data_IF_425006081799
#
_entry.id   IF_425006081799
#
_cell.length_a   1.000
_cell.length_b   1.000
_cell.length_c   1.000
_cell.angle_alpha   90.00
_cell.angle_beta   90.00
_cell.angle_gamma   90.00
#
_symmetry.space_group_name_H-M   'P 1'
#
loop_
_entity.id
_entity.type
_entity.pdbx_description
1 polymer ?
#
# COMPACT_ATOMS: atom_id res chain seq x y z
N UNK A 1 55.81 -45.13 27.64
CA UNK A 1 55.58 -43.83 27.84
C UNK A 1 54.88 -42.74 27.39
N UNK A 2 54.20 -42.92 26.09
CA UNK A 2 53.08 -42.12 25.46
C UNK A 2 52.50 -40.88 25.96
N UNK A 3 53.07 -39.67 25.62
CA UNK A 3 51.81 -38.52 25.61
C UNK A 3 51.13 -38.22 24.61
N UNK A 4 49.54 -38.48 25.07
CA UNK A 4 49.08 -38.31 24.11
C UNK A 4 48.39 -36.76 24.25
N UNK A 5 49.11 -35.63 23.24
CA UNK A 5 48.50 -34.51 23.20
C UNK A 5 47.14 -34.07 22.05
N UNK A 6 46.18 -33.61 23.17
CA UNK A 6 44.87 -33.62 23.10
C UNK A 6 45.09 -32.01 22.64
N UNK A 7 44.61 -32.23 21.37
CA UNK A 7 44.24 -30.44 20.74
C UNK A 7 42.93 -30.39 20.57
N UNK A 8 42.39 -29.24 21.34
CA UNK A 8 41.17 -29.14 20.98
C UNK A 8 40.67 -27.42 20.32
N UNK A 9 40.90 -28.24 19.05
CA UNK A 9 40.23 -27.13 18.00
C UNK A 9 39.10 -26.50 18.47
N UNK A 10 38.97 -25.16 18.90
CA UNK A 10 37.80 -24.08 19.06
C UNK A 10 37.71 -23.58 17.91
N UNK A 11 36.19 -23.87 17.04
CA UNK A 11 35.61 -23.27 16.46
C UNK A 11 35.09 -22.39 16.42
N UNK A 12 35.36 -21.16 16.30
CA UNK A 12 34.72 -19.86 15.86
C UNK A 12 33.40 -19.95 15.09
N UNK A 13 32.20 -20.19 16.08
CA UNK A 13 30.82 -19.69 15.10
C UNK A 13 30.73 -18.29 14.81
N UNK A 14 31.29 -17.80 13.57
CA UNK A 14 31.08 -16.42 13.53
C UNK A 14 29.51 -16.38 12.85
N UNK A 15 29.20 -16.00 13.84
CA UNK A 15 27.44 -15.69 13.04
C UNK A 15 27.44 -14.42 12.74
N UNK A 16 26.65 -14.66 10.91
CA UNK A 16 26.40 -13.50 10.34
C UNK A 16 25.49 -12.53 11.02
N UNK A 17 26.08 -11.54 11.27
CA UNK A 17 24.77 -10.23 11.42
C UNK A 17 24.13 -10.29 10.36
N UNK A 18 23.29 -10.68 10.26
CA UNK A 18 21.95 -10.28 9.13
C UNK A 18 21.79 -8.81 9.34
N UNK A 19 22.48 -7.71 8.45
CA UNK A 19 21.81 -6.61 8.00
C UNK A 19 20.34 -6.65 8.20
N UNK A 20 19.93 -6.03 9.42
CA UNK A 20 18.18 -5.89 8.59
C UNK A 20 18.59 -4.57 7.80
N UNK A 21 17.62 -5.25 6.71
CA UNK A 21 17.68 -4.10 5.29
C UNK A 21 16.33 -3.34 6.63
N UNK A 22 16.84 -2.21 6.58
CA UNK A 22 15.95 -0.88 6.61
C UNK A 22 14.97 -0.68 5.20
N UNK A 23 14.07 -1.92 5.09
CA UNK A 23 13.30 -1.71 3.94
C UNK A 23 12.44 -0.59 3.40
N UNK A 24 12.93 -0.05 2.76
CA UNK A 24 11.85 1.37 1.92
C UNK A 24 10.62 0.42 1.39
N UNK A 25 9.45 1.09 1.90
CA UNK A 25 8.37 0.48 1.13
C UNK A 25 8.49 -0.09 0.25
N UNK A 26 8.28 -1.13 0.31
CA UNK A 26 7.78 -2.12 -1.31
C UNK A 26 6.68 -2.26 -1.35
N UNK A 27 6.74 -2.40 -3.10
CA UNK A 27 5.34 -3.13 -3.54
C UNK A 27 4.47 -3.46 -2.67
N UNK A 28 4.75 -4.75 -2.18
CA UNK A 28 4.05 -5.49 -1.32
C UNK A 28 3.18 -4.82 -0.08
N UNK A 29 3.74 -3.79 0.52
CA UNK A 29 2.91 -3.10 1.39
C UNK A 29 1.60 -1.87 0.33
N UNK A 30 2.02 -1.76 -0.37
CA UNK A 30 0.67 -1.18 -1.23
C UNK A 30 -0.37 -1.48 -1.67
N UNK A 31 -0.01 -3.00 -2.53
CA UNK A 31 -1.06 -3.56 -3.34
C UNK A 31 -1.85 -4.78 -2.47
N UNK A 32 -3.06 -4.99 -2.25
CA UNK A 32 -3.65 -5.78 -1.35
C UNK A 32 -4.86 -6.55 -1.93
N UNK A 33 -5.15 -7.52 -2.34
CA UNK A 33 -5.91 -8.20 -2.56
C UNK A 33 -7.70 -8.05 -1.44
N UNK A 34 -8.68 -7.68 -1.54
CA UNK A 34 -9.67 -7.39 -0.75
C UNK A 34 -9.68 -8.56 0.01
N UNK A 35 -9.90 -9.89 -0.37
CA UNK A 35 -10.01 -10.98 0.85
C UNK A 35 -8.86 -10.85 2.08
N UNK A 36 -7.82 -10.26 1.71
CA UNK A 36 -6.44 -10.14 2.69
C UNK A 36 -6.93 -9.21 4.00
N UNK A 37 -7.86 -8.32 3.24
CA UNK A 37 -7.64 -6.96 4.40
C UNK A 37 -9.03 -6.80 5.07
N UNK A 38 -9.11 -6.33 6.44
CA UNK A 38 -10.00 -5.59 6.56
C UNK A 38 -9.61 -4.28 6.42
N UNK A 39 -10.50 -2.97 5.82
CA UNK A 39 -10.58 -1.56 5.64
C UNK A 39 -10.08 -0.97 7.68
N UNK A 40 -11.03 -1.84 8.23
CA UNK A 40 -10.61 -1.12 9.74
C UNK A 40 -9.41 -0.66 10.26
N UNK A 41 -8.44 -1.59 9.50
CA UNK A 41 -6.80 -1.55 10.30
C UNK A 41 -6.44 -0.30 9.79
N UNK A 42 -6.98 0.42 8.12
CA UNK A 42 -6.23 1.55 7.57
C UNK A 42 -6.85 2.58 8.05
N UNK A 43 -7.69 2.60 8.85
CA UNK A 43 -8.38 3.85 9.16
C UNK A 43 -7.48 4.37 10.26
N UNK A 44 -7.11 6.45 9.56
CA UNK A 44 -6.59 7.05 10.02
C UNK A 44 -5.00 6.93 10.02
N UNK A 45 -4.75 5.88 9.40
CA UNK A 45 -3.21 5.47 8.88
C UNK A 45 -2.83 5.59 7.31
N UNK A 46 -3.99 5.03 6.64
CA UNK A 46 -3.84 5.31 5.56
C UNK A 46 -5.11 5.68 4.78
N UNK A 47 -4.47 5.90 3.03
CA UNK A 47 -5.88 6.60 2.20
C UNK A 47 -5.78 5.36 1.05
N UNK A 48 -7.05 4.42 0.97
CA UNK A 48 -8.00 3.34 0.78
C UNK A 48 -7.82 4.22 -0.99
N UNK A 49 -7.15 3.03 -1.25
CA UNK A 49 -7.52 3.53 -3.12
C UNK A 49 -8.03 1.59 -3.82
N UNK A 50 -8.95 1.86 -3.91
CA UNK A 50 -10.09 0.12 -4.61
C UNK A 50 -10.48 0.01 -5.83
N UNK A 51 -9.81 -0.49 -6.05
CA UNK A 51 -9.76 -1.01 -7.50
C UNK A 51 -11.27 -1.76 -7.85
N UNK A 52 -12.42 -1.49 -8.15
CA UNK A 52 -13.10 -2.74 -8.43
C UNK A 52 -13.22 -3.18 -9.42
N UNK A 53 -13.35 -4.36 -10.65
CA UNK A 53 -13.53 -4.74 -11.80
C UNK A 53 -14.16 -6.00 -11.33
N UNK A 54 -15.01 -6.46 -12.65
CA UNK A 54 -15.87 -7.95 -12.30
C UNK A 54 -15.10 -8.95 -12.64
N UNK A 55 -13.75 -8.59 -13.63
CA UNK A 55 -12.25 -9.60 -13.45
C UNK A 55 -11.11 -9.16 -13.78
N UNK A 56 -10.19 -9.48 -13.23
CA UNK A 56 -8.47 -9.25 -13.71
C UNK A 56 -8.56 -9.05 -15.11
N UNK A 57 -9.37 -9.53 -16.72
CA UNK A 57 -9.08 -9.44 -17.48
C UNK A 57 -10.12 -8.24 -18.07
N UNK A 58 -10.64 -7.49 -17.23
CA UNK A 58 -11.28 -6.06 -17.36
C UNK A 58 -9.91 -4.84 -17.88
N UNK A 59 -10.21 -4.49 -19.17
CA UNK A 59 -8.83 -3.80 -20.12
C UNK A 59 -8.88 -2.41 -19.08
N UNK A 60 -10.02 -1.95 -18.43
CA UNK A 60 -9.72 -0.78 -17.52
C UNK A 60 -9.22 -0.94 -16.24
N UNK A 61 -9.53 -2.31 -15.90
CA UNK A 61 -8.53 -3.17 -15.00
C UNK A 61 -6.96 -2.91 -14.68
N UNK A 62 -6.81 -3.44 -16.05
CA UNK A 62 -5.57 -3.91 -16.45
C UNK A 62 -4.88 -2.54 -16.90
N UNK A 63 -5.56 -1.46 -17.32
CA UNK A 63 -4.91 -0.04 -17.50
C UNK A 63 -4.67 0.56 -16.43
N UNK A 64 -5.95 0.59 -15.35
CA UNK A 64 -5.43 1.31 -13.99
C UNK A 64 -4.70 0.98 -13.20
N UNK A 65 -4.23 -0.72 -12.95
CA UNK A 65 -3.10 -1.13 -12.21
C UNK A 65 -1.46 -0.89 -12.90
N UNK A 66 -1.88 -0.66 -13.66
CA UNK A 66 -0.45 -0.50 -15.10
C UNK A 66 -0.25 1.05 -14.60
N UNK A 67 -1.03 2.02 -13.93
CA UNK A 67 -1.08 3.24 -13.78
C UNK A 67 -0.05 3.36 -12.58
N UNK A 68 -0.93 2.54 -11.70
CA UNK A 68 -0.40 2.68 -10.13
C UNK A 68 0.76 2.02 -10.14
N UNK A 69 0.75 0.79 -10.70
CA UNK A 69 2.44 0.48 -10.43
C UNK A 69 3.49 1.35 -10.96
N UNK A 70 2.94 2.00 -12.10
CA UNK A 70 4.45 2.89 -12.77
C UNK A 70 4.79 3.91 -11.48
N UNK A 71 3.88 4.19 -10.51
CA UNK A 71 3.99 5.59 -9.65
C UNK A 71 4.30 4.87 -8.50
N UNK A 72 4.55 4.03 -7.85
CA UNK A 72 4.76 3.76 -6.19
C UNK A 72 5.12 4.67 -5.12
N UNK A 73 5.88 5.37 -4.96
CA UNK A 73 6.74 6.33 -4.25
C UNK A 73 5.46 7.20 -4.07
N UNK A 74 5.15 7.53 -5.16
CA UNK A 74 4.03 8.92 -5.21
C UNK A 74 2.76 8.82 -4.31
N UNK A 75 2.58 7.31 -4.40
CA UNK A 75 1.04 6.64 -3.52
C UNK A 75 1.53 6.72 -1.98
N UNK A 76 3.01 5.82 -1.82
CA UNK A 76 3.43 5.68 -0.81
C UNK A 76 3.50 7.01 0.19
N UNK A 77 3.96 8.02 -0.53
CA UNK A 77 4.85 9.17 0.16
C UNK A 77 3.00 9.65 0.51
N UNK A 78 2.01 9.72 0.42
CA UNK A 78 0.71 9.89 0.20
C UNK A 78 -0.15 9.06 1.72
N UNK A 79 0.71 7.93 2.31
CA UNK A 79 0.36 6.99 2.91
C UNK A 79 -0.83 6.42 2.03
N UNK A 80 -1.07 5.99 1.11
CA UNK A 80 -1.67 5.18 0.35
C UNK A 80 -1.73 3.75 -0.02
N UNK A 81 -2.95 3.11 0.16
CA UNK A 81 -3.10 1.75 0.19
C UNK A 81 -3.79 1.22 -0.97
N UNK A 82 -3.65 0.39 -2.05
CA UNK A 82 -4.42 -0.30 -2.79
C UNK A 82 -5.03 -1.38 -3.02
N UNK A 83 -6.41 -1.41 -3.13
CA UNK A 83 -7.34 -2.83 -2.81
C UNK A 83 -7.92 -3.07 -3.82
N UNK A 84 -7.72 -4.01 -4.21
CA UNK A 84 -8.02 -4.82 -5.38
C UNK A 84 -9.72 -5.70 -5.38
N UNK A 85 -10.27 -6.03 -6.30
CA UNK A 85 -11.46 -6.69 -5.50
C UNK A 85 -11.85 -6.53 -7.05
N UNK A 86 -11.66 -8.23 -7.55
CA UNK A 86 -12.39 -8.38 -8.94
C UNK A 86 -12.96 -9.29 -8.91
N UNK A 87 -13.64 -10.20 -7.89
CA UNK A 87 -14.36 -11.12 -7.68
C UNK A 87 -15.71 -11.02 -6.96
N UNK A 88 -16.65 -10.68 -8.43
CA UNK A 88 -17.54 -10.20 -7.66
C UNK A 88 -18.90 -10.94 -7.01
N UNK A 89 -18.38 -12.46 -6.31
CA UNK A 89 -18.95 -13.33 -6.03
C UNK A 89 -17.81 -13.97 -5.09
N UNK A 90 -18.25 -14.51 -3.85
CA UNK A 90 -19.47 -13.75 -3.25
C UNK A 90 -18.82 -12.26 -2.89
N UNK A 91 -20.30 -11.81 -2.75
CA UNK A 91 -20.14 -10.41 -2.30
C UNK A 91 -19.61 -9.42 -1.28
N UNK A 92 -18.68 -8.92 -1.37
CA UNK A 92 -17.76 -8.15 -0.41
C UNK A 92 -18.47 -7.54 0.15
N UNK A 93 -18.18 -7.30 1.85
CA UNK A 93 -18.94 -6.11 1.92
C UNK A 93 -18.65 -4.72 1.50
N UNK A 94 -17.60 -4.68 1.04
CA UNK A 94 -17.00 -3.68 0.48
C UNK A 94 -18.20 -3.12 -0.71
N UNK A 95 -17.76 -4.15 -1.70
CA UNK A 95 -19.33 -4.12 -2.66
C UNK A 95 -20.72 -3.88 -2.14
N UNK A 96 -20.92 -4.11 -1.30
CA UNK A 96 -22.47 -3.83 -0.55
C UNK A 96 -22.66 -2.95 -0.44
N UNK A 97 -21.64 -1.77 0.55
CA UNK A 97 -21.76 -0.19 0.43
C UNK A 97 -21.25 0.68 -0.55
N UNK A 98 -20.30 0.10 -1.48
CA UNK A 98 -19.92 0.66 -2.50
C UNK A 98 -20.87 0.52 -3.77
N UNK A 99 -21.33 -0.29 -3.76
CA UNK A 99 -22.00 -0.70 -5.09
C UNK A 99 -21.45 -0.56 -6.64
N UNK A 100 -20.29 -0.13 -6.92
CA UNK A 100 -19.56 -0.24 -8.09
C UNK A 100 -20.44 -1.44 -8.97
N UNK A 101 -20.04 -0.83 -10.20
CA UNK A 101 -20.89 -1.16 -11.44
C UNK A 101 -19.86 -1.10 -12.24
N UNK A 102 -19.52 -2.88 -12.58
CA UNK A 102 -18.17 -3.30 -13.62
C UNK A 102 -16.92 -2.61 -12.90
N UNK A 103 -16.24 -1.64 -13.87
CA UNK A 103 -14.76 -0.86 -13.22
C UNK A 103 -15.29 -0.04 -12.68
N UNK A 104 -14.33 0.44 -11.59
CA UNK A 104 -14.57 1.44 -10.35
C UNK A 104 -13.56 1.57 -9.74
N UNK A 105 -12.36 2.95 -9.77
CA UNK A 105 -11.88 3.38 -9.08
C UNK A 105 -12.55 4.32 -7.75
N UNK A 106 -12.35 3.89 -6.33
CA UNK A 106 -12.42 4.92 -5.52
C UNK A 106 -11.58 5.41 -4.34
N UNK A 107 -11.77 6.37 -4.33
CA UNK A 107 -10.41 6.98 -3.85
C UNK A 107 -11.03 7.61 -2.28
N UNK A 108 -10.83 6.99 -0.65
CA UNK A 108 -10.98 7.36 0.51
C UNK A 108 -10.29 7.98 1.34
N UNK A 109 -10.64 8.47 1.93
CA UNK A 109 -10.26 9.20 3.15
C UNK A 109 -9.27 8.28 4.65
N UNK A 110 -8.28 9.32 4.84
CA UNK A 110 -7.68 8.24 6.01
C UNK A 110 -9.11 7.99 7.35
N UNK A 111 -10.41 8.90 7.27
CA UNK A 111 -10.98 8.56 8.22
C UNK A 111 -12.25 7.75 7.43
N UNK A 112 -12.04 6.84 6.49
CA UNK A 112 -13.08 5.92 5.91
C UNK A 112 -14.18 6.48 5.10
N UNK A 113 -14.08 7.56 4.31
CA UNK A 113 -15.12 8.57 3.71
C UNK A 113 -14.83 9.04 2.85
N UNK A 114 -15.26 8.39 1.42
CA UNK A 114 -15.48 8.55 -0.13
C UNK A 114 -15.30 9.66 0.03
N UNK A 115 -13.83 10.17 -1.14
CA UNK A 115 -13.18 11.33 -1.64
C UNK A 115 -13.63 11.60 -3.36
N UNK A 116 -13.69 10.35 -3.99
CA UNK A 116 -13.99 10.23 -5.45
C UNK A 116 -14.48 9.29 -5.93
N UNK A 117 -14.79 9.05 -6.80
CA UNK A 117 -15.27 7.64 -7.52
C UNK A 117 -15.39 7.86 -9.18
N UNK A 118 -14.07 6.90 -10.00
CA UNK A 118 -14.53 7.27 -10.92
C UNK A 118 -14.89 5.73 -12.20
N UNK A 119 -15.59 5.65 -12.59
CA UNK A 119 -15.70 4.65 -13.81
C UNK A 119 -14.99 4.17 -14.86
N UNK A 120 -13.63 4.68 -15.09
CA UNK A 120 -12.89 5.19 -15.86
C UNK A 120 -11.57 4.59 -14.87
N UNK A 121 -10.09 3.91 -15.75
CA UNK A 121 -9.19 4.66 -15.25
C UNK A 121 -8.29 5.99 -15.42
N UNK A 122 -7.84 5.97 -13.91
CA UNK A 122 -7.56 7.62 -13.30
C UNK A 122 -6.02 7.59 -13.16
N UNK A 123 -5.32 8.75 -13.88
CA UNK A 123 -3.94 8.77 -13.47
C UNK A 123 -3.41 9.48 -12.22
N UNK A 124 -2.21 9.08 -11.47
CA UNK A 124 -1.87 8.84 -10.34
C UNK A 124 -1.47 10.34 -10.00
N UNK A 125 -1.21 11.29 -11.30
CA UNK A 125 -1.20 12.88 -10.68
C UNK A 125 -2.91 12.80 -10.73
N UNK A 126 -3.80 12.48 -10.73
CA UNK A 126 -4.85 13.21 -10.53
C UNK A 126 -5.54 12.71 -9.30
N UNK A 127 -4.80 11.48 -8.74
CA UNK A 127 -5.20 10.78 -7.54
C UNK A 127 -4.37 11.76 -6.70
N UNK A 128 -2.83 12.23 -6.80
CA UNK A 128 -2.20 12.40 -5.63
C UNK A 128 -2.78 14.22 -5.54
N UNK A 129 -3.23 14.80 -6.89
CA UNK A 129 -3.98 15.86 -7.00
C UNK A 129 -5.15 16.35 -5.95
N UNK A 130 -5.60 14.80 -6.03
CA UNK A 130 -6.73 15.21 -5.07
C UNK A 130 -6.63 15.18 -3.66
N UNK A 131 -5.97 14.25 -3.34
CA UNK A 131 -5.30 13.89 -1.81
C UNK A 131 -4.60 15.05 -1.58
N UNK A 132 -3.66 16.05 -2.14
CA UNK A 132 -2.63 17.33 -1.69
C UNK A 132 -3.94 18.22 -1.38
N UNK A 133 -5.42 18.21 -2.05
CA UNK A 133 -6.19 19.32 -1.34
C UNK A 133 -6.56 19.31 -0.47
N UNK A 134 -6.94 18.12 0.22
CA UNK A 134 -7.40 17.79 1.14
C UNK A 134 -6.61 18.29 2.30
N UNK A 135 -7.52 18.58 3.40
CA UNK A 135 -7.39 19.38 4.87
C UNK A 135 -6.14 18.61 5.89
N UNK A 136 -6.62 17.62 5.57
CA UNK A 136 -5.91 16.93 6.45
C UNK A 136 -4.54 16.49 5.87
N UNK A 137 -4.42 16.64 4.49
CA UNK A 137 -2.99 15.90 3.59
C UNK A 137 -2.26 18.09 3.79
N UNK A 138 -3.25 18.82 3.47
CA UNK A 138 -2.51 20.24 3.89
C UNK A 138 -1.88 20.86 5.44
N UNK A 139 -2.37 19.43 6.34
CA UNK A 139 -1.60 19.57 7.55
C UNK A 139 -0.51 19.12 7.89
N UNK A 140 -0.65 17.94 6.90
CA UNK A 140 0.72 16.58 7.48
C UNK A 140 2.10 17.05 6.43
N UNK A 141 1.62 18.23 5.47
CA UNK A 141 2.50 18.68 4.90
C UNK A 141 3.53 19.98 5.49
N UNK A 142 2.16 20.52 6.35
CA UNK A 142 3.09 21.30 7.10
C UNK A 142 3.70 20.91 8.34
N UNK A 143 3.44 20.22 8.71
CA UNK A 143 4.21 19.33 9.66
C UNK A 143 5.62 18.69 9.62
N UNK A 144 5.37 18.01 8.12
CA UNK A 144 6.40 17.75 7.69
C UNK A 144 7.72 18.77 7.63
N UNK A 145 7.00 19.64 7.16
CA UNK A 145 8.11 20.91 6.93
C UNK A 145 8.50 21.38 8.01
N UNK A 146 8.27 21.54 9.32
CA UNK A 146 8.15 22.24 10.49
C UNK A 146 9.17 20.92 11.22
N UNK A 147 9.03 19.72 11.40
CA UNK A 147 9.82 18.80 11.72
C UNK A 147 11.31 18.97 10.99
N UNK A 148 11.09 18.73 9.24
CA UNK A 148 12.48 18.96 8.73
C UNK A 148 13.38 20.25 9.28
N UNK A 149 12.84 21.67 9.78
CA UNK A 149 13.19 22.43 9.89
C UNK A 149 14.37 22.89 11.14
N UNK A 150 13.47 21.71 12.37
CA UNK A 150 14.00 21.79 13.44
C UNK A 150 15.45 20.75 13.54
N UNK A 151 15.61 19.99 12.54
CA UNK A 151 16.89 18.75 12.77
C UNK A 151 17.71 18.94 11.28
#
# INVERSE_FOLDING_TARGET
MKRVLLIVMATLFAIPLAAQESGAPSEETLFFSMNEVDLSQFKWKKRPVVVFADSELDPAFIDQMSLLRARPDELLHRDVVVIVDTEPEPISDLRRKLRPRGFMLVLMSKEGSVTVRKPFPWDVREITRSIDKTPIRQREIREEKERAAEG
#
